data_IF_245589876922
#
_entry.id   IF_245589876922
#
_cell.length_a   1.000
_cell.length_b   1.000
_cell.length_c   1.000
_cell.angle_alpha   90.00
_cell.angle_beta   90.00
_cell.angle_gamma   90.00
#
_symmetry.space_group_name_H-M   'P 1'
#
loop_
_entity.id
_entity.type
_entity.pdbx_description
1 polymer ?
#
# COMPACT_ATOMS: atom_id res chain seq x y z
N UNK A 1 -28.82 0.23 7.32
CA UNK A 1 -27.73 -0.03 7.06
C UNK A 1 -27.37 0.95 8.69
N UNK A 2 -27.13 -0.29 9.36
CA UNK A 2 -26.47 0.31 10.62
C UNK A 2 -25.25 0.91 10.69
N UNK A 3 -25.11 2.10 11.51
CA UNK A 3 -24.49 2.80 11.29
C UNK A 3 -23.09 2.94 11.93
N UNK A 4 -22.83 1.63 12.14
CA UNK A 4 -21.09 1.10 12.67
C UNK A 4 -20.39 0.69 11.55
N UNK A 5 -20.74 0.69 10.61
CA UNK A 5 -19.89 0.65 9.33
C UNK A 5 -19.43 1.57 7.99
N UNK A 6 -20.06 2.74 8.99
CA UNK A 6 -19.77 3.87 7.68
C UNK A 6 -18.56 4.54 8.34
N UNK A 7 -18.07 5.24 7.32
CA UNK A 7 -16.52 5.69 6.86
C UNK A 7 -17.05 7.40 7.54
N UNK A 8 -16.18 8.32 8.00
CA UNK A 8 -16.64 9.69 8.31
C UNK A 8 -15.65 10.57 7.57
N UNK A 9 -16.78 11.14 6.02
CA UNK A 9 -15.38 11.43 4.70
C UNK A 9 -15.39 12.97 5.20
N UNK A 10 -15.37 13.35 6.51
CA UNK A 10 -14.95 14.63 7.05
C UNK A 10 -13.76 14.77 7.20
N UNK A 11 -13.33 13.49 8.21
CA UNK A 11 -11.74 13.12 8.50
C UNK A 11 -11.31 12.16 7.48
N UNK A 12 -12.00 11.26 6.71
CA UNK A 12 -11.28 10.00 5.70
C UNK A 12 -11.20 10.55 4.60
N UNK A 13 -11.29 11.39 3.98
CA UNK A 13 -12.24 11.63 2.45
C UNK A 13 -11.59 10.92 1.43
N UNK A 14 -10.21 10.84 1.22
CA UNK A 14 -9.66 10.04 0.26
C UNK A 14 -10.09 8.37 0.40
N UNK A 15 -10.28 7.87 1.90
CA UNK A 15 -10.33 6.57 1.80
C UNK A 15 -12.28 6.59 1.49
N UNK A 16 -12.65 7.41 2.09
CA UNK A 16 -14.41 7.66 1.73
C UNK A 16 -14.54 7.03 -0.02
N UNK A 17 -13.87 8.47 -0.94
CA UNK A 17 -13.82 8.61 -2.16
C UNK A 17 -13.25 6.96 -2.67
N UNK A 18 -12.74 6.34 -1.97
CA UNK A 18 -12.02 4.78 -2.79
C UNK A 18 -13.30 4.05 -2.30
N UNK A 19 -13.47 3.62 -1.26
CA UNK A 19 -14.18 2.94 -0.82
C UNK A 19 -15.90 3.16 -2.05
N UNK A 20 -16.14 3.92 -2.13
CA UNK A 20 -17.40 4.76 -2.87
C UNK A 20 -16.74 4.13 -4.34
N UNK A 21 -15.81 4.64 -4.90
CA UNK A 21 -16.04 4.19 -6.47
C UNK A 21 -15.23 2.81 -6.61
N UNK A 22 -15.54 1.87 -5.68
CA UNK A 22 -15.63 0.39 -5.67
C UNK A 22 -16.37 -0.38 -5.46
N UNK A 23 -16.62 -1.37 -6.87
CA UNK A 23 -17.73 -2.40 -6.80
C UNK A 23 -18.85 -2.84 -5.64
N UNK A 24 -18.43 -3.61 -4.57
CA UNK A 24 -18.80 -3.62 -3.31
C UNK A 24 -18.02 -2.72 -2.66
N UNK A 25 -17.16 -1.54 -2.32
CA UNK A 25 -16.56 -1.24 -0.96
C UNK A 25 -15.48 -2.45 -0.43
N UNK A 26 -15.51 -2.70 0.90
CA UNK A 26 -14.21 -3.20 1.32
C UNK A 26 -14.41 -4.63 0.83
N UNK A 27 -15.46 -5.41 0.61
CA UNK A 27 -15.69 -6.53 -0.20
C UNK A 27 -15.56 -7.02 -1.61
N UNK A 28 -14.53 -6.03 -2.23
CA UNK A 28 -14.40 -5.92 -3.52
C UNK A 28 -13.23 -6.39 -3.69
N UNK A 29 -13.08 -7.70 -5.34
CA UNK A 29 -12.05 -8.51 -5.36
C UNK A 29 -11.38 -9.13 -4.10
N UNK A 30 -12.51 -10.25 -3.15
CA UNK A 30 -11.99 -10.97 -2.67
C UNK A 30 -11.27 -11.90 -3.11
N UNK A 31 -10.76 -12.17 -3.92
CA UNK A 31 -9.43 -12.94 -4.79
C UNK A 31 -7.96 -12.18 -4.70
N UNK A 32 -8.28 -11.18 -4.59
CA UNK A 32 -6.83 -10.26 -4.37
C UNK A 32 -6.07 -9.96 -2.99
N UNK A 33 -4.98 -10.58 -2.27
CA UNK A 33 -4.61 -10.32 -1.06
C UNK A 33 -3.23 -9.84 -1.36
N UNK A 34 -3.28 -9.59 0.10
CA UNK A 34 -1.48 -8.76 -0.12
C UNK A 34 -0.92 -9.58 1.57
N UNK A 35 0.15 -9.60 1.35
CA UNK A 35 0.89 -9.78 3.23
C UNK A 35 0.78 -8.67 4.09
N UNK A 36 0.10 -9.40 5.31
CA UNK A 36 -0.03 -8.66 6.43
C UNK A 36 1.29 -8.07 6.85
N UNK A 37 2.31 -8.15 6.30
CA UNK A 37 3.76 -7.36 6.12
C UNK A 37 3.75 -6.02 6.06
N UNK A 38 2.84 -6.27 4.88
CA UNK A 38 2.80 -4.71 4.34
C UNK A 38 2.08 -3.48 5.06
N UNK A 39 0.84 -4.04 5.39
CA UNK A 39 0.36 -3.02 6.14
C UNK A 39 1.05 -3.12 8.10
N UNK A 40 1.40 -4.05 8.46
CA UNK A 40 2.57 -3.77 9.72
C UNK A 40 3.29 -2.69 9.56
N UNK A 41 4.34 -2.81 8.64
CA UNK A 41 5.64 -1.70 8.31
C UNK A 41 5.02 -0.46 8.13
N UNK A 42 3.76 -0.38 6.93
CA UNK A 42 3.18 0.57 7.44
C UNK A 42 2.70 1.62 8.44
N UNK A 43 1.83 0.66 9.87
CA UNK A 43 1.28 1.52 10.81
C UNK A 43 2.39 1.19 11.78
N UNK A 44 3.64 0.61 12.01
CA UNK A 44 5.17 0.60 12.79
C UNK A 44 5.67 1.90 12.25
N UNK A 45 5.50 2.77 10.81
CA UNK A 45 6.31 4.01 10.50
C UNK A 45 4.84 5.06 10.66
N UNK A 46 4.18 5.06 10.43
CA UNK A 46 2.71 6.04 11.08
C UNK A 46 1.26 5.55 11.52
N UNK A 47 1.73 5.31 13.24
CA UNK A 47 0.94 5.28 13.89
C UNK A 47 -0.71 5.42 13.92
N UNK A 48 -1.57 4.67 13.62
CA UNK A 48 -3.12 5.36 13.36
C UNK A 48 -3.37 5.52 14.89
N UNK A 49 -2.81 5.94 15.98
CA UNK A 49 -3.42 6.52 17.61
C UNK A 49 -4.88 6.87 17.87
N UNK A 50 -5.10 7.52 16.91
CA UNK A 50 -6.33 8.43 16.85
C UNK A 50 -7.46 7.66 16.27
N UNK A 51 -7.58 6.38 15.72
CA UNK A 51 -8.32 5.96 14.77
C UNK A 51 -9.78 5.73 15.50
N UNK A 52 -10.84 6.19 15.38
CA UNK A 52 -12.16 6.13 16.86
C UNK A 52 -13.28 5.46 15.60
N UNK A 53 -14.07 4.18 16.30
CA UNK A 53 -14.77 3.85 15.84
C UNK A 53 -15.95 4.41 15.14
N UNK A 54 -15.94 5.92 15.21
CA UNK A 54 -17.21 6.56 14.67
C UNK A 54 -16.71 7.02 13.33
N UNK A 55 -15.58 7.17 13.33
CA UNK A 55 -15.04 7.37 11.77
C UNK A 55 -14.30 6.11 11.23
N UNK A 56 -14.54 5.28 11.34
CA UNK A 56 -13.97 3.90 10.33
C UNK A 56 -14.57 2.75 10.43
N UNK A 57 -14.88 2.09 9.23
CA UNK A 57 -15.64 0.43 9.49
C UNK A 57 -15.25 0.04 10.57
N UNK A 58 -15.65 -1.38 11.24
CA UNK A 58 -15.03 -2.34 12.53
C UNK A 58 -13.74 -2.80 11.73
N UNK A 59 -13.81 -3.19 10.56
CA UNK A 59 -12.72 -3.97 9.52
C UNK A 59 -11.33 -3.09 9.50
N UNK A 60 -11.22 -2.16 9.55
CA UNK A 60 -10.48 -1.84 9.45
C UNK A 60 -10.17 -1.30 10.75
N UNK A 61 -10.59 -0.84 11.65
CA UNK A 61 -10.27 -0.67 13.20
C UNK A 61 -9.65 -2.14 14.09
N UNK A 62 -10.22 -3.39 13.78
CA UNK A 62 -9.96 -4.10 14.09
C UNK A 62 -8.20 -4.87 13.40
N UNK A 63 -8.09 -4.66 12.39
CA UNK A 63 -6.43 -4.57 11.59
C UNK A 63 -5.60 -3.91 12.26
N UNK A 64 -6.20 -2.29 12.28
CA UNK A 64 -5.29 -1.30 13.15
C UNK A 64 -5.00 -1.69 14.84
N UNK A 65 -5.70 -2.31 15.46
CA UNK A 65 -6.18 -2.30 16.72
C UNK A 65 -5.35 -4.24 17.02
N UNK A 66 -5.22 -4.77 16.04
CA UNK A 66 -5.31 -6.46 16.24
C UNK A 66 -4.48 -6.74 14.92
N UNK A 67 -3.56 -6.02 14.70
CA UNK A 67 -2.61 -6.27 13.40
C UNK A 67 -2.68 -7.62 13.34
N UNK A 68 -2.61 -8.74 12.06
CA UNK A 68 -2.57 -10.21 12.26
C UNK A 68 -0.71 -10.38 11.72
N UNK A 69 -1.00 -11.38 11.70
CA UNK A 69 0.95 -12.20 11.90
C UNK A 69 1.10 -11.72 10.30
N UNK A 70 2.57 -11.07 10.72
CA UNK A 70 3.14 -11.00 8.85
C UNK A 70 3.48 -11.69 8.09
N UNK A 71 2.89 -12.88 8.08
CA UNK A 71 2.67 -13.97 7.27
C UNK A 71 1.65 -14.17 6.78
N UNK A 72 0.39 -13.80 7.33
CA UNK A 72 -1.37 -13.64 7.31
C UNK A 72 -1.78 -12.84 5.79
N UNK A 73 -2.35 -13.74 4.89
CA UNK A 73 -2.99 -12.87 3.33
C UNK A 73 -4.05 -11.95 3.98
N UNK A 74 -4.55 -11.06 3.90
CA UNK A 74 -5.45 -9.88 4.01
C UNK A 74 -6.17 -9.42 2.67
N UNK A 75 -7.39 -9.04 2.79
CA UNK A 75 -7.92 -8.36 1.47
C UNK A 75 -6.96 -7.00 1.07
N UNK A 76 -6.67 -7.18 0.00
CA UNK A 76 -6.07 -5.90 -0.52
C UNK A 76 -6.53 -5.00 -0.63
N UNK A 77 -7.93 -4.76 -0.78
CA UNK A 77 -8.52 -3.45 -0.39
C UNK A 77 -8.60 -3.23 0.69
N UNK A 78 -8.49 -3.86 1.93
CA UNK A 78 -8.29 -3.26 3.30
C UNK A 78 -6.84 -2.91 3.33
N UNK A 79 -5.49 -3.71 2.49
CA UNK A 79 -4.50 -2.86 2.78
C UNK A 79 -4.66 -1.87 2.29
N UNK A 80 -5.09 -1.75 1.40
CA UNK A 80 -5.15 -0.35 0.94
C UNK A 80 -5.69 1.12 1.16
N UNK A 81 -6.75 0.55 1.64
CA UNK A 81 -7.72 1.63 2.53
C UNK A 81 -6.71 2.04 3.68
N UNK A 82 -6.10 1.02 4.52
CA UNK A 82 -5.41 1.34 5.57
C UNK A 82 -4.27 2.90 5.16
N UNK A 83 -4.09 2.43 4.28
CA UNK A 83 -2.90 3.43 3.33
C UNK A 83 -3.38 4.53 2.96
N UNK A 84 -4.70 4.64 2.54
CA UNK A 84 -5.19 5.74 2.38
C UNK A 84 -5.70 6.31 3.85
N UNK A 85 -6.02 5.81 4.87
CA UNK A 85 -6.03 6.19 6.22
C UNK A 85 -5.20 7.55 6.69
N UNK A 86 -3.77 6.26 6.55
CA UNK A 86 -2.30 6.77 6.72
C UNK A 86 -2.22 8.03 6.11
N UNK A 87 -2.64 8.50 5.15
CA UNK A 87 -2.39 9.44 3.90
C UNK A 87 -3.47 10.09 4.32
N UNK A 88 -4.80 10.53 4.75
CA UNK A 88 -6.10 11.56 4.95
C UNK A 88 -5.24 11.85 6.54
N UNK A 89 -4.61 11.06 7.45
CA UNK A 89 -4.34 11.21 8.80
C UNK A 89 -2.78 12.07 9.40
N UNK A 90 -2.25 11.70 7.72
CA UNK A 90 -0.70 12.16 8.28
C UNK A 90 -0.36 13.48 6.97
N UNK A 91 -0.92 12.94 5.82
CA UNK A 91 -0.37 13.21 4.64
C UNK A 91 -1.35 14.44 3.72
N UNK A 92 -1.39 15.80 3.93
CA UNK A 92 -2.76 16.27 3.80
C UNK A 92 -2.44 16.96 1.60
N UNK A 93 -1.49 16.36 1.16
CA UNK A 93 -1.04 16.36 -0.09
C UNK A 93 -0.14 15.08 -0.53
N UNK A 94 -1.24 14.61 -2.03
CA UNK A 94 0.35 13.40 -3.16
C UNK A 94 1.50 13.93 -2.42
N UNK A 95 2.36 15.33 -2.74
CA UNK A 95 3.52 15.84 -2.98
C UNK A 95 4.28 15.48 -1.86
N UNK A 96 3.35 15.17 -0.81
CA UNK A 96 4.01 15.27 0.61
C UNK A 96 4.63 13.98 1.18
N UNK A 97 3.05 12.79 0.48
CA UNK A 97 3.39 11.85 0.60
C UNK A 97 4.16 10.92 -0.20
N UNK A 98 4.97 11.51 -1.61
CA UNK A 98 5.62 10.87 -1.98
C UNK A 98 7.17 11.33 -1.83
N UNK A 99 6.81 12.35 -1.47
CA UNK A 99 8.55 13.01 -0.92
C UNK A 99 8.50 11.98 0.59
N UNK A 100 7.66 11.91 1.49
CA UNK A 100 7.86 10.54 2.36
C UNK A 100 8.10 9.34 1.71
N UNK A 101 7.24 8.93 0.84
CA UNK A 101 7.62 7.32 0.14
C UNK A 101 9.11 7.48 -0.51
N UNK A 102 9.93 8.46 -1.14
CA UNK A 102 10.91 8.69 -1.54
C UNK A 102 12.13 8.73 -0.61
N UNK A 103 12.12 8.99 0.41
CA UNK A 103 13.00 9.27 1.80
C UNK A 103 12.70 8.08 2.94
N UNK A 104 11.65 7.33 2.65
CA UNK A 104 11.40 6.09 3.11
C UNK A 104 12.53 5.02 2.88
N UNK A 105 12.01 4.82 1.57
CA UNK A 105 13.07 4.43 -0.08
C UNK A 105 14.93 4.40 0.30
N UNK A 106 14.81 5.77 0.32
CA UNK A 106 16.36 5.79 0.07
C UNK A 106 17.01 5.65 1.82
N UNK A 107 16.61 5.95 2.72
CA UNK A 107 16.69 4.82 3.98
C UNK A 107 16.62 3.30 3.97
N UNK A 108 16.38 3.16 3.07
CA UNK A 108 16.36 1.50 3.08
C UNK A 108 17.38 1.51 2.74
N UNK A 109 17.79 1.73 1.24
CA UNK A 109 18.93 2.17 0.51
C UNK A 109 19.83 2.32 1.50
N UNK A 110 20.17 2.90 2.19
CA UNK A 110 21.25 3.76 2.87
C UNK A 110 21.72 2.74 4.19
N UNK A 111 20.84 1.26 4.11
CA UNK A 111 20.93 0.38 5.26
C UNK A 111 22.35 -0.36 4.66
N UNK A 112 23.28 -0.98 5.75
CA UNK A 112 24.30 -1.91 5.04
C UNK A 112 23.91 -3.06 4.28
N UNK A 113 22.96 -3.83 4.44
CA UNK A 113 22.35 -4.53 3.50
C UNK A 113 22.39 -4.45 2.07
N UNK A 114 21.38 -3.08 1.83
CA UNK A 114 20.95 -3.03 0.93
C UNK A 114 21.94 -1.70 -0.15
N UNK A 115 23.06 -1.24 0.58
CA UNK A 115 24.30 -0.56 -0.43
C UNK A 115 25.18 -1.42 -0.35
N UNK A 116 25.19 -3.00 0.13
CA UNK A 116 26.11 -3.98 0.08
C UNK A 116 25.29 -4.41 -1.53
N UNK A 117 23.70 -5.05 -1.72
CA UNK A 117 23.25 -5.33 -3.00
C UNK A 117 23.68 -4.56 -4.08
N UNK A 118 22.83 -3.25 -3.86
CA UNK A 118 23.48 -2.34 -4.74
C UNK A 118 24.26 -2.08 -5.65
N UNK A 119 25.29 -2.38 -4.87
CA UNK A 119 26.65 -2.31 -5.20
C UNK A 119 27.53 -3.28 -6.11
N UNK A 120 26.80 -4.73 -5.67
CA UNK A 120 27.28 -6.40 -6.57
C UNK A 120 26.23 -6.07 -7.00
N UNK A 121 24.59 -6.11 -7.03
CA UNK A 121 23.97 -6.43 -8.07
C UNK A 121 23.83 -5.61 -9.41
N UNK A 122 23.55 -3.99 -9.00
CA UNK A 122 22.86 -3.32 -9.96
C UNK A 122 21.81 -2.75 -9.73
N UNK A 123 21.10 -1.60 -10.28
CA UNK A 123 19.89 -1.47 -10.16
C UNK A 123 19.36 -2.01 -11.00
N UNK A 124 19.66 -2.67 -12.66
CA UNK A 124 19.24 -3.22 -13.33
C UNK A 124 18.78 -4.80 -13.15
N UNK A 125 19.66 -5.36 -12.08
CA UNK A 125 19.42 -6.86 -11.79
C UNK A 125 18.15 -6.44 -10.87
N UNK A 126 18.65 -5.88 -9.92
CA UNK A 126 17.40 -5.51 -8.64
C UNK A 126 16.30 -5.55 -8.99
N UNK A 127 15.59 -4.33 -10.50
CA UNK A 127 14.55 -4.10 -11.39
C UNK A 127 14.15 -5.70 -11.35
N UNK A 128 15.14 -6.30 -12.28
CA UNK A 128 14.59 -7.88 -12.92
C UNK A 128 13.86 -9.00 -11.74
N UNK A 129 14.14 -8.60 -10.35
CA UNK A 129 13.02 -8.98 -9.16
C UNK A 129 12.10 -8.74 -8.80
N UNK A 130 11.90 -7.41 -8.50
CA UNK A 130 10.72 -6.74 -8.68
C UNK A 130 9.29 -7.49 -9.33
N UNK A 131 9.04 -8.69 -10.24
CA UNK A 131 7.88 -9.68 -10.28
C UNK A 131 7.91 -10.48 -9.06
N UNK A 132 9.25 -11.02 -8.89
CA UNK A 132 9.17 -12.31 -7.89
C UNK A 132 8.76 -11.94 -6.71
N UNK A 133 9.18 -10.48 -6.32
CA UNK A 133 8.86 -10.01 -4.63
C UNK A 133 7.72 -9.51 -4.92
N UNK A 134 6.91 -9.27 -5.85
CA UNK A 134 5.39 -8.56 -6.19
C UNK A 134 4.79 -9.90 -5.38
N UNK A 135 5.09 -10.92 -6.54
CA UNK A 135 4.51 -12.43 -5.70
C UNK A 135 4.77 -13.06 -4.65
N UNK A 136 5.48 -12.71 -3.82
CA UNK A 136 5.69 -13.20 -2.41
C UNK A 136 4.95 -12.40 -1.66
N UNK A 137 3.94 -10.79 -1.75
CA UNK A 137 3.64 -10.30 -0.92
C UNK A 137 2.29 -10.13 -1.64
N UNK A 138 1.78 -10.52 -2.59
CA UNK A 138 0.67 -10.26 -3.20
C UNK A 138 0.22 -11.58 -4.22
N UNK A 139 -1.40 -11.64 -4.52
CA UNK A 139 -2.11 -12.85 -5.09
C UNK A 139 -3.51 -11.92 -6.00
N UNK A 140 -3.76 -12.48 -6.52
CA UNK A 140 -4.74 -12.04 -6.86
C UNK A 140 -4.78 -10.65 -8.30
N UNK A 141 -3.45 -10.64 -8.13
CA UNK A 141 -2.55 -9.17 -9.13
C UNK A 141 -1.41 -9.44 -9.40
N UNK A 142 -0.98 -8.98 -10.53
CA UNK A 142 0.40 -9.06 -11.31
C UNK A 142 1.53 -7.57 -11.36
N UNK A 143 2.29 -8.04 -11.06
CA UNK A 143 3.97 -6.52 -11.89
C UNK A 143 4.52 -7.65 -12.62
N UNK A 144 4.52 -7.16 -14.14
CA UNK A 144 5.37 -7.70 -14.93
C UNK A 144 6.63 -6.73 -15.02
N UNK A 145 7.79 -6.94 -15.25
CA UNK A 145 8.60 -5.94 -16.25
C UNK A 145 8.75 -6.23 -17.58
N UNK A 146 8.55 -4.95 -17.61
CA UNK A 146 8.24 -5.13 -19.59
C UNK A 146 9.90 -4.48 -20.25
N UNK A 147 9.97 -3.96 -19.62
CA UNK A 147 11.48 -3.07 -19.85
C UNK A 147 12.48 -2.54 -19.18
N UNK A 148 13.67 -2.33 -18.89
CA UNK A 148 15.11 -1.75 -18.31
C UNK A 148 16.06 -1.37 -19.28
N UNK A 149 16.23 0.34 -18.99
CA UNK A 149 17.50 0.98 -19.88
C UNK A 149 17.67 1.79 -18.53
N UNK A 150 19.21 1.83 -19.07
CA UNK A 150 19.82 2.90 -17.68
C UNK A 150 18.94 3.82 -17.59
N UNK A 151 18.94 3.97 -16.07
CA UNK A 151 17.75 5.38 -15.39
C UNK A 151 16.38 4.76 -15.75
N UNK A 152 15.72 3.77 -16.58
CA UNK A 152 14.21 4.14 -16.67
C UNK A 152 14.08 2.34 -16.39
N UNK A 153 12.93 2.25 -16.39
CA UNK A 153 11.98 0.84 -16.50
C UNK A 153 10.98 0.89 -16.60
N UNK A 154 10.15 0.06 -17.69
CA UNK A 154 8.64 0.14 -17.76
C UNK A 154 8.16 -1.54 -16.72
N UNK A 155 7.41 -1.01 -15.96
CA UNK A 155 6.41 -2.32 -15.62
C UNK A 155 5.02 -2.37 -15.57
N UNK A 156 4.67 -3.04 -15.97
CA UNK A 156 3.13 -3.56 -16.33
C UNK A 156 2.51 -4.19 -15.04
N UNK A 157 1.25 -3.14 -14.55
CA UNK A 157 0.49 -4.05 -13.26
C UNK A 157 -0.54 -4.51 -14.09
N UNK A 158 -1.05 -5.50 -13.58
CA UNK A 158 -2.39 -6.49 -13.88
C UNK A 158 -3.54 -6.56 -12.70
N UNK A 159 -4.33 -5.70 -12.58
CA UNK A 159 -5.03 -5.76 -10.90
C UNK A 159 -6.87 -5.65 -11.75
N UNK A 160 -7.64 -5.66 -10.76
CA UNK A 160 -9.16 -5.19 -11.30
C UNK A 160 -9.14 -3.52 -10.98
N UNK A 161 -10.05 -2.81 -11.88
CA UNK A 161 -10.36 -1.83 -12.08
C UNK A 161 -10.38 -0.77 -10.82
N UNK A 162 -9.44 -0.18 -10.09
CA UNK A 162 -9.96 0.88 -8.72
C UNK A 162 -9.29 0.73 -7.97
N UNK A 163 -8.85 -1.23 -7.98
CA UNK A 163 -8.45 -1.81 -6.89
C UNK A 163 -6.73 -1.20 -6.39
N UNK A 164 -6.37 -0.34 -7.09
CA UNK A 164 -4.61 0.81 -6.61
C UNK A 164 -4.83 1.71 -7.49
N UNK A 165 -4.85 3.09 -6.48
CA UNK A 165 -5.09 4.56 -6.48
C UNK A 165 -3.55 5.25 -6.57
N UNK A 166 -3.90 6.00 -7.45
CA UNK A 166 -2.62 6.65 -7.79
C UNK A 166 -1.70 7.24 -6.13
N UNK A 167 -2.47 7.00 -5.31
CA UNK A 167 -1.07 7.06 -3.64
C UNK A 167 -0.27 5.22 -3.07
N UNK A 168 -1.29 4.51 -4.20
CA UNK A 168 -0.06 2.98 -4.18
C UNK A 168 0.79 2.92 -4.90
N UNK A 169 1.35 3.94 -6.06
CA UNK A 169 2.25 4.16 -6.93
C UNK A 169 3.06 5.16 -6.72
N UNK A 170 2.91 5.93 -5.88
CA UNK A 170 3.66 7.37 -5.54
C UNK A 170 4.83 7.28 -5.28
N UNK A 171 5.22 5.91 -4.61
CA UNK A 171 6.42 5.06 -4.73
C UNK A 171 7.46 4.52 -5.93
N UNK A 172 6.22 4.31 -6.45
CA UNK A 172 7.07 3.68 -8.08
C UNK A 172 7.52 4.90 -9.35
N UNK A 173 7.14 5.91 -9.03
CA UNK A 173 6.85 6.96 -10.54
C UNK A 173 8.19 8.17 -9.36
N UNK A 174 9.15 7.74 -9.76
CA UNK A 174 10.11 8.31 -9.76
C UNK A 174 10.96 8.84 -10.99
#
# INVERSE_FOLDING_TARGET
MTPLDAIAPDVYPTVARYLEALPRGLASYPECVNKASLLRSALDVHPLHGARPSALPSALLELIRRPPLVSTWIPAVHDLAIKLVIFDAHFGSIDAFERFAYDAQLALFDGPLYRFSMRRLGPQRLLRRVPTRWRHFHRGTTLTLERVEPGRAALLHDAPAGLYGEVAFAGLSA
#
